data_IF_675640180131
#
_entry.id   IF_675640180131
#
_cell.length_a   1.000
_cell.length_b   1.000
_cell.length_c   1.000
_cell.angle_alpha   90.00
_cell.angle_beta   90.00
_cell.angle_gamma   90.00
#
_symmetry.space_group_name_H-M   'P 1'
#
loop_
_entity.id
_entity.type
_entity.pdbx_description
1 polymer ?
#
# COMPACT_ATOMS: atom_id res chain seq x y z
N UNK A 1 -4.25 28.10 -1.74
CA UNK A 1 -4.09 27.22 -1.53
C UNK A 1 -3.91 26.34 -0.86
N UNK A 2 -3.68 25.73 -0.89
CA UNK A 2 -3.15 25.24 -0.72
C UNK A 2 -3.66 24.02 -0.37
N UNK A 3 -3.63 23.65 -0.34
CA UNK A 3 -4.09 23.08 0.36
C UNK A 3 -4.69 22.16 -0.56
N UNK A 4 -5.21 21.88 -1.12
CA UNK A 4 -5.41 21.60 -1.68
C UNK A 4 -4.92 20.60 -2.38
N UNK A 5 -3.70 19.83 -1.75
CA UNK A 5 -3.27 18.65 -2.10
C UNK A 5 -4.19 17.24 -1.90
N UNK A 6 -5.15 17.61 -1.64
CA UNK A 6 -6.07 16.26 -1.38
C UNK A 6 -6.99 16.23 -2.34
N UNK A 7 -7.55 17.59 -2.51
CA UNK A 7 -8.36 17.05 -3.39
C UNK A 7 -8.29 17.07 -4.84
N UNK A 8 -6.84 17.14 -5.27
CA UNK A 8 -6.38 16.88 -6.56
C UNK A 8 -5.07 15.14 -6.36
N UNK A 9 -6.23 14.39 -5.54
CA UNK A 9 -5.37 12.67 -5.19
C UNK A 9 -5.26 12.85 -6.65
N UNK A 10 -3.88 11.81 -6.91
CA UNK A 10 -2.98 11.14 -7.89
C UNK A 10 -3.82 9.73 -7.92
N UNK A 11 -4.14 9.42 -8.74
CA UNK A 11 -4.64 8.25 -8.94
C UNK A 11 -3.24 7.39 -10.28
N UNK A 12 -3.59 5.92 -9.60
CA UNK A 12 -2.54 5.69 -10.13
C UNK A 12 -2.60 3.94 -10.28
N UNK A 13 -1.76 3.30 -11.09
CA UNK A 13 -2.00 1.50 -10.85
C UNK A 13 -1.59 1.08 -9.49
N UNK A 14 -1.83 0.35 -8.48
CA UNK A 14 -1.91 0.04 -7.44
C UNK A 14 -1.44 -1.31 -7.55
N UNK A 15 -0.37 -1.90 -7.35
CA UNK A 15 0.42 -3.00 -6.88
C UNK A 15 0.76 -3.77 -5.84
N UNK A 16 0.05 -4.53 -5.21
CA UNK A 16 0.65 -5.70 -3.84
C UNK A 16 1.26 -6.82 -4.16
N UNK A 17 1.65 -7.10 -2.96
CA UNK A 17 2.21 -8.27 -3.01
C UNK A 17 1.80 -8.92 -1.54
N UNK A 18 0.91 -10.15 -1.21
CA UNK A 18 0.36 -10.70 -0.29
C UNK A 18 0.16 -11.79 -0.03
N UNK A 19 -0.05 -12.30 1.17
CA UNK A 19 -0.49 -13.80 1.37
C UNK A 19 -1.93 -14.02 0.97
N UNK A 20 -2.26 -15.31 0.81
CA UNK A 20 -3.51 -15.77 0.39
C UNK A 20 -4.58 -15.14 1.66
N UNK A 21 -4.30 -15.46 2.59
CA UNK A 21 -5.04 -14.48 3.94
C UNK A 21 -5.57 -13.40 3.32
N UNK A 22 -5.22 -12.41 3.39
CA UNK A 22 -5.17 -11.25 2.96
C UNK A 22 -6.36 -10.67 1.71
N UNK A 23 -6.69 -11.75 0.78
CA UNK A 23 -7.23 -11.40 -0.27
C UNK A 23 -8.68 -10.87 0.10
N UNK A 24 -9.18 -11.50 0.93
CA UNK A 24 -10.76 -11.34 1.31
C UNK A 24 -10.80 -9.76 1.41
N UNK A 25 -9.67 -9.24 2.63
CA UNK A 25 -9.84 -7.79 3.24
C UNK A 25 -9.47 -6.90 1.80
N UNK A 26 -8.36 -7.25 1.03
CA UNK A 26 -8.31 -6.81 -0.35
C UNK A 26 -9.70 -6.88 -1.24
N UNK A 27 -10.60 -7.66 -1.54
CA UNK A 27 -11.64 -7.52 -2.16
C UNK A 27 -12.88 -6.91 -1.64
N UNK A 28 -12.47 -6.67 -0.33
CA UNK A 28 -13.30 -5.77 0.90
C UNK A 28 -13.37 -4.40 0.52
N UNK A 29 -12.30 -4.24 0.29
CA UNK A 29 -11.62 -2.52 0.39
C UNK A 29 -11.69 -2.14 -1.04
N UNK A 30 -11.54 -3.11 -1.94
CA UNK A 30 -11.34 -2.43 -3.46
C UNK A 30 -12.59 -3.27 -4.07
N UNK A 31 -13.00 -3.96 -3.69
CA UNK A 31 -14.13 -4.42 -4.93
C UNK A 31 -13.62 -5.59 -5.40
N UNK A 32 -14.73 -5.95 -6.62
CA UNK A 32 -14.29 -7.44 -7.15
C UNK A 32 -13.44 -7.12 -8.41
N UNK A 33 -12.95 -5.67 -8.51
CA UNK A 33 -12.62 -5.49 -9.98
C UNK A 33 -11.33 -5.39 -9.80
N UNK A 34 -10.47 -6.15 -9.22
CA UNK A 34 -9.01 -6.26 -8.86
C UNK A 34 -8.67 -7.33 -9.66
N UNK A 35 -7.31 -7.33 -9.93
CA UNK A 35 -6.10 -8.51 -11.11
C UNK A 35 -6.09 -9.31 -10.07
N UNK A 36 -5.96 -10.92 -9.72
CA UNK A 36 -5.42 -11.28 -8.38
C UNK A 36 -4.53 -12.31 -9.58
N UNK A 37 -3.03 -12.59 -9.24
CA UNK A 37 -2.27 -13.18 -9.86
C UNK A 37 -1.34 -13.83 -8.96
N UNK A 38 -1.26 -15.11 -9.33
CA UNK A 38 -0.84 -16.25 -7.81
C UNK A 38 1.12 -15.94 -8.66
N UNK A 39 1.68 -15.76 -7.57
CA UNK A 39 3.47 -15.49 -7.97
C UNK A 39 3.80 -17.16 -7.47
N UNK A 40 3.92 -17.43 -6.13
CA UNK A 40 4.35 -18.59 -5.87
C UNK A 40 4.07 -19.09 -4.26
N UNK A 41 3.67 -20.26 -4.10
CA UNK A 41 2.94 -20.85 -2.61
C UNK A 41 1.59 -20.16 -2.53
N UNK A 42 1.81 -19.22 -1.43
CA UNK A 42 0.52 -18.57 -1.30
C UNK A 42 0.95 -17.31 -1.50
N UNK A 43 1.60 -16.43 -2.24
CA UNK A 43 1.55 -15.47 -2.42
C UNK A 43 1.37 -14.97 -3.58
N UNK A 44 0.73 -13.65 -3.89
CA UNK A 44 -0.34 -13.14 -4.77
C UNK A 44 0.10 -11.37 -4.84
N UNK A 45 0.51 -11.54 -6.36
CA UNK A 45 -0.17 -10.04 -6.70
C UNK A 45 -1.03 -9.43 -6.97
N UNK A 46 -1.87 -8.43 -6.73
CA UNK A 46 -2.86 -7.72 -6.63
C UNK A 46 -2.66 -6.61 -7.41
N UNK A 47 -3.59 -6.44 -8.58
CA UNK A 47 -3.15 -5.44 -9.47
C UNK A 47 -4.47 -4.26 -9.24
N UNK A 48 -4.54 -3.27 -8.79
CA UNK A 48 -5.61 -2.50 -8.96
C UNK A 48 -5.49 -1.29 -9.81
N UNK A 49 -6.41 -0.87 -10.71
CA UNK A 49 -5.92 0.20 -11.42
C UNK A 49 -6.76 1.14 -11.04
N UNK A 50 -6.64 2.39 -11.51
CA UNK A 50 -7.26 3.86 -11.16
C UNK A 50 -7.58 3.69 -9.77
N UNK A 51 -6.74 3.73 -8.83
CA UNK A 51 -6.72 3.71 -7.47
C UNK A 51 -5.62 5.39 -7.06
N UNK A 52 -7.04 5.71 -5.71
CA UNK A 52 -5.96 7.03 -5.69
C UNK A 52 -5.68 6.74 -4.73
N UNK A 53 -4.13 7.63 -4.66
CA UNK A 53 -3.03 7.28 -4.08
C UNK A 53 -3.16 8.33 -2.84
N UNK A 54 -3.44 8.31 -1.80
CA UNK A 54 -4.12 9.40 -0.55
C UNK A 54 -3.19 8.77 0.42
N UNK A 55 -3.41 9.66 1.70
CA UNK A 55 -2.81 9.42 3.24
C UNK A 55 -3.81 8.34 3.59
N UNK A 56 -4.94 8.35 3.14
CA UNK A 56 -5.61 7.45 3.81
C UNK A 56 -5.64 5.96 3.29
N UNK A 57 -5.07 6.05 2.24
CA UNK A 57 -4.70 4.34 1.54
C UNK A 57 -2.81 4.23 2.47
N UNK A 58 -2.53 5.53 2.45
CA UNK A 58 -0.93 4.84 3.10
C UNK A 58 -1.41 4.21 4.35
N UNK A 59 -2.21 4.67 5.43
CA UNK A 59 -2.54 4.63 6.59
C UNK A 59 -3.24 3.18 6.84
N UNK A 60 -4.11 2.73 5.86
CA UNK A 60 -4.68 1.39 5.81
C UNK A 60 -3.40 0.79 5.03
N UNK A 61 -2.48 0.98 4.32
CA UNK A 61 -1.58 -0.27 4.21
C UNK A 61 -0.64 -0.31 4.97
N UNK A 62 -0.35 0.85 5.91
CA UNK A 62 0.40 0.63 7.16
C UNK A 62 -0.01 -0.45 8.25
N UNK A 63 -1.09 -0.20 8.73
CA UNK A 63 -2.26 -0.78 9.50
C UNK A 63 -1.91 -2.40 9.32
N UNK A 64 -2.09 -2.80 8.00
CA UNK A 64 -1.84 -4.27 7.59
C UNK A 64 -0.44 -4.29 8.13
N UNK A 65 0.91 -3.71 8.23
CA UNK A 65 1.61 -4.39 8.89
C UNK A 65 2.61 -4.74 7.51
N UNK A 66 3.00 -6.13 7.96
CA UNK A 66 4.00 -7.14 7.06
C UNK A 66 3.42 -7.84 6.44
N UNK A 67 1.81 -7.75 6.60
CA UNK A 67 1.19 -8.51 5.63
C UNK A 67 0.98 -8.36 4.18
N UNK A 68 1.12 -6.76 4.11
CA UNK A 68 1.39 -6.54 2.54
C UNK A 68 2.53 -5.59 2.04
N UNK A 69 3.31 -5.77 0.93
CA UNK A 69 4.25 -5.22 0.21
C UNK A 69 3.85 -4.52 -0.69
N UNK A 70 3.75 -3.02 -0.94
CA UNK A 70 4.11 -2.49 -2.48
C UNK A 70 4.79 -2.35 -3.20
N UNK A 71 4.50 -3.22 -4.35
CA UNK A 71 5.26 -2.91 -5.56
C UNK A 71 5.05 -1.84 -6.82
N UNK A 72 3.93 -1.18 -6.58
CA UNK A 72 3.94 -0.15 -7.38
C UNK A 72 2.75 0.64 -7.11
N UNK A 73 2.73 1.71 -7.13
CA UNK A 73 3.45 2.69 -8.03
C UNK A 73 4.87 3.01 -7.37
N UNK A 74 6.04 3.37 -7.99
CA UNK A 74 7.17 3.34 -7.06
C UNK A 74 7.66 4.46 -6.20
N UNK A 75 6.76 5.83 -6.30
CA UNK A 75 6.83 6.76 -5.37
C UNK A 75 6.29 6.25 -4.07
N UNK A 76 5.05 5.74 -4.20
CA UNK A 76 4.30 5.38 -3.32
C UNK A 76 5.04 3.88 -2.20
N UNK A 77 5.55 3.10 -3.09
CA UNK A 77 6.51 2.11 -2.40
C UNK A 77 7.63 3.08 -1.40
N UNK A 78 8.79 4.25 -2.07
CA UNK A 78 9.72 4.66 -1.45
C UNK A 78 8.87 5.44 -0.46
N UNK A 79 8.07 6.24 -0.49
CA UNK A 79 7.22 7.09 0.77
C UNK A 79 7.21 6.03 1.75
N UNK A 80 6.53 5.03 1.81
CA UNK A 80 5.90 4.15 2.78
C UNK A 80 7.25 3.79 3.32
N UNK A 81 8.59 3.32 2.70
CA UNK A 81 9.40 3.03 3.21
C UNK A 81 10.22 3.69 3.71
N UNK A 82 10.24 5.16 3.31
CA UNK A 82 10.71 6.08 4.28
C UNK A 82 10.08 6.75 5.33
N UNK A 83 8.88 6.90 5.45
CA UNK A 83 7.86 6.49 7.19
C UNK A 83 8.36 5.42 7.87
N UNK A 84 8.14 4.29 7.20
CA UNK A 84 9.18 3.17 8.07
C UNK A 84 10.18 3.02 8.90
N UNK A 85 11.20 4.25 7.95
CA UNK A 85 12.93 4.15 8.12
C UNK A 85 12.65 4.98 9.53
N UNK A 86 11.94 6.29 9.35
CA UNK A 86 11.56 7.37 10.29
C UNK A 86 10.88 6.83 11.83
N UNK A 87 9.84 5.89 11.51
CA UNK A 87 9.62 5.19 12.65
C UNK A 87 10.16 4.47 13.47
N UNK A 88 11.36 3.42 12.44
CA UNK A 88 12.26 2.78 13.21
C UNK A 88 13.03 3.74 14.13
N UNK A 89 13.48 4.86 13.82
CA UNK A 89 14.68 5.89 14.08
C UNK A 89 14.13 6.29 15.86
N UNK A 90 12.50 6.31 15.73
CA UNK A 90 12.31 6.51 16.93
C UNK A 90 12.44 5.31 18.18
N UNK A 91 12.67 4.16 17.60
CA UNK A 91 12.50 3.38 18.93
C UNK A 91 14.50 2.39 18.90
N UNK A 92 15.11 3.33 18.23
CA UNK A 92 16.63 3.38 18.22
C UNK A 92 16.97 3.86 19.67
N UNK A 93 17.84 3.48 20.34
CA UNK A 93 18.45 4.12 21.66
C UNK A 93 19.58 4.51 21.07
N UNK A 94 19.87 5.58 20.84
CA UNK A 94 21.27 6.54 20.71
C UNK A 94 21.85 6.81 21.51
N UNK A 95 22.45 6.63 22.35
CA UNK A 95 22.89 7.08 23.48
C UNK A 95 24.79 7.50 23.13
#
# INVERSE_FOLDING_TARGET
KMTNMYTSTLRDTLQLECDHKLLRELVSRFGMDIHIQKLYQDHYLITIENTPISEGLIGWLMMLQDQVKVIAPTALKEDIKKRLMKMVSLYEDVI
#
